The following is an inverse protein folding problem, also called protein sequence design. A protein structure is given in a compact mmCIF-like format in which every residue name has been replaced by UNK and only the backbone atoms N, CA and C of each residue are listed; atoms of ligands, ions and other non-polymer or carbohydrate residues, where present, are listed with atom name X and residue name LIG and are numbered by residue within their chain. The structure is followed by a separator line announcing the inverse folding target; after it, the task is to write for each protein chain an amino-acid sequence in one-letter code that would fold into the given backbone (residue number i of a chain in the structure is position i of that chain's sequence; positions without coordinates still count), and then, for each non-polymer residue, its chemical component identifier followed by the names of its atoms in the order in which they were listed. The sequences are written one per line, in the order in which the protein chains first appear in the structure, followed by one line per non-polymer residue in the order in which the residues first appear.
data_IF_382083054841
#
_entry.id   IF_382083054841
#
_cell.length_a   1.000
_cell.length_b   1.000
_cell.length_c   1.000
_cell.angle_alpha   90.00
_cell.angle_beta   90.00
_cell.angle_gamma   90.00
#
_symmetry.space_group_name_H-M   'P 1'
#
loop_
_entity.id
_entity.type
_entity.pdbx_description
1 polymer ?
#
# COMPACT_ATOMS: atom_id res chain seq x y z
N UNK A 1 -66.15 -5.57 13.82
CA UNK A 1 -65.15 -6.26 14.95
C UNK A 1 -65.26 -7.76 14.44
N UNK A 2 -64.45 -7.86 14.04
CA UNK A 2 -62.92 -8.61 14.05
C UNK A 2 -61.99 -8.59 12.70
N UNK A 3 -61.28 -7.96 13.26
CA UNK A 3 -59.79 -7.87 11.97
C UNK A 3 -58.71 -8.86 11.94
N UNK A 4 -57.99 -9.87 11.24
CA UNK A 4 -57.03 -10.60 10.86
C UNK A 4 -57.01 -10.65 9.36
N UNK A 5 -55.57 -10.19 9.57
CA UNK A 5 -54.34 -10.83 8.50
C UNK A 5 -54.00 -9.75 7.37
N UNK A 6 -52.87 -9.01 8.19
CA UNK A 6 -51.54 -8.86 6.80
C UNK A 6 -50.91 -9.78 6.14
N UNK A 7 -51.01 -9.30 5.01
CA UNK A 7 -50.35 -10.08 3.95
C UNK A 7 -48.64 -9.51 4.24
N UNK A 8 -48.03 -10.45 5.02
CA UNK A 8 -46.15 -10.11 5.10
C UNK A 8 -45.63 -10.34 3.58
N UNK A 9 -45.50 -9.29 2.59
CA UNK A 9 -44.64 -9.31 1.59
C UNK A 9 -43.12 -9.80 1.81
N UNK A 10 -42.93 -10.90 1.65
CA UNK A 10 -41.50 -11.55 1.78
C UNK A 10 -40.48 -10.52 1.18
N UNK A 11 -39.50 -10.08 2.06
CA UNK A 11 -38.59 -9.47 1.67
C UNK A 11 -37.29 -9.89 0.37
N UNK A 12 -37.17 -9.65 -0.30
CA UNK A 12 -36.41 -9.86 -1.73
C UNK A 12 -34.95 -9.62 -1.21
N UNK A 13 -34.30 -10.35 -0.51
CA UNK A 13 -32.97 -10.65 -0.01
C UNK A 13 -32.18 -10.03 -1.43
N UNK A 14 -31.16 -8.82 -1.70
CA UNK A 14 -30.00 -8.84 -2.93
C UNK A 14 -29.38 -9.98 -2.87
N UNK A 15 -29.25 -10.42 -4.31
CA UNK A 15 -28.32 -11.12 -4.43
C UNK A 15 -27.08 -11.47 -4.71
N UNK A 16 -26.73 -12.84 -3.69
CA UNK A 16 -25.15 -12.65 -3.83
C UNK A 16 -24.11 -12.71 -5.08
N UNK A 17 -23.22 -11.82 -4.62
CA UNK A 17 -22.16 -11.50 -5.40
C UNK A 17 -21.94 -12.84 -6.36
N UNK A 18 -22.35 -12.81 -7.21
CA UNK A 18 -21.66 -13.44 -8.75
C UNK A 18 -20.30 -13.43 -8.72
N UNK A 19 -19.12 -14.32 -8.31
CA UNK A 19 -18.00 -13.76 -8.20
C UNK A 19 -17.81 -14.25 -9.95
N UNK A 20 -17.67 -13.25 -10.93
CA UNK A 20 -17.63 -13.09 -11.97
C UNK A 20 -16.30 -14.02 -11.93
N UNK A 21 -16.13 -15.37 -12.40
CA UNK A 21 -14.74 -16.22 -13.10
C UNK A 21 -13.67 -14.38 -13.97
N UNK A 22 -12.19 -14.41 -12.89
CA UNK A 22 -11.96 -14.13 -14.54
C UNK A 22 -12.03 -14.36 -15.63
N UNK A 23 -12.37 -13.54 -16.80
CA UNK A 23 -12.24 -14.03 -17.98
C UNK A 23 -11.30 -14.78 -18.37
N UNK A 24 -11.12 -15.89 -18.99
CA UNK A 24 -10.23 -16.60 -19.51
C UNK A 24 -9.03 -16.41 -19.84
N UNK A 25 -8.09 -16.25 -19.60
CA UNK A 25 -6.75 -16.57 -20.13
C UNK A 25 -6.13 -16.05 -21.45
N UNK A 26 -7.54 -15.62 -22.08
CA UNK A 26 -6.82 -14.89 -23.51
C UNK A 26 -6.18 -13.56 -23.47
N UNK A 27 -5.30 -13.09 -23.31
CA UNK A 27 -4.47 -12.21 -23.70
C UNK A 27 -4.54 -10.76 -23.64
N UNK A 28 -4.05 -11.03 -21.86
CA UNK A 28 -3.32 -10.40 -21.46
C UNK A 28 -1.86 -10.46 -22.13
N UNK A 29 -1.68 -10.01 -22.98
CA UNK A 29 0.30 -10.16 -23.11
C UNK A 29 1.10 -9.78 -22.60
N UNK A 30 1.93 -10.41 -21.83
CA UNK A 30 2.81 -9.94 -20.66
C UNK A 30 4.32 -9.56 -21.85
N UNK A 31 3.84 -8.10 -21.26
CA UNK A 31 4.99 -7.13 -21.95
C UNK A 31 6.34 -7.69 -21.11
N UNK A 32 7.39 -8.31 -22.32
CA UNK A 32 8.95 -8.66 -21.63
C UNK A 32 8.96 -6.82 -21.01
N UNK A 33 10.09 -7.69 -20.03
CA UNK A 33 10.65 -7.03 -19.16
C UNK A 33 11.17 -5.49 -19.78
N UNK A 34 11.86 -5.38 -20.98
CA UNK A 34 12.01 -5.08 -21.85
C UNK A 34 11.47 -3.47 -22.63
N UNK A 35 9.97 -3.98 -22.41
CA UNK A 35 8.99 -3.12 -22.70
C UNK A 35 8.34 -2.08 -21.90
N UNK A 36 8.03 -3.19 -20.35
CA UNK A 36 7.54 -2.55 -19.59
C UNK A 36 8.70 -1.62 -18.65
N UNK A 37 10.54 -1.34 -18.96
CA UNK A 37 11.25 -0.74 -18.60
C UNK A 37 11.12 1.01 -19.57
N UNK A 38 10.86 0.91 -20.79
CA UNK A 38 10.95 1.88 -21.63
C UNK A 38 10.35 3.04 -20.89
N UNK A 39 11.21 4.29 -21.08
CA UNK A 39 10.86 5.36 -20.77
C UNK A 39 10.97 5.42 -18.68
N UNK A 40 11.25 4.62 -18.43
CA UNK A 40 11.48 4.78 -17.22
C UNK A 40 12.38 5.60 -16.23
N UNK A 41 12.44 6.32 -15.40
CA UNK A 41 13.72 6.70 -14.78
C UNK A 41 15.13 5.92 -14.32
N UNK A 42 15.96 6.28 -13.88
CA UNK A 42 16.85 5.38 -13.04
C UNK A 42 16.32 4.69 -12.18
N UNK A 43 15.72 5.42 -11.22
CA UNK A 43 15.29 5.15 -9.99
C UNK A 43 14.36 4.16 -9.98
N UNK A 44 13.54 4.19 -11.17
CA UNK A 44 12.55 3.37 -11.28
C UNK A 44 13.01 2.06 -12.16
N UNK A 45 13.82 2.24 -12.99
CA UNK A 45 14.41 0.85 -13.21
C UNK A 45 15.27 0.07 -12.18
N UNK A 46 16.04 0.62 -11.18
CA UNK A 46 16.29 0.26 -10.07
C UNK A 46 15.30 -0.56 -9.37
N UNK A 47 14.34 0.07 -8.68
CA UNK A 47 12.81 -0.47 -7.82
C UNK A 47 12.43 -1.80 -8.70
N UNK A 48 12.43 -1.54 -9.79
CA UNK A 48 12.12 -3.03 -10.81
C UNK A 48 13.30 -3.84 -10.96
N UNK A 49 14.44 -4.04 -10.70
CA UNK A 49 14.98 -4.76 -10.84
C UNK A 49 15.20 -5.26 -9.31
N UNK A 50 15.04 -4.67 -8.29
CA UNK A 50 15.43 -5.20 -7.49
C UNK A 50 14.22 -6.21 -6.62
N UNK A 51 12.70 -5.59 -7.41
CA UNK A 51 11.87 -6.25 -6.68
C UNK A 51 11.98 -7.59 -7.76
N UNK A 52 12.20 -7.97 -8.89
CA UNK A 52 12.31 -9.35 -9.64
C UNK A 52 13.48 -9.91 -8.92
N UNK A 53 14.54 -9.38 -8.37
CA UNK A 53 15.74 -10.21 -7.87
C UNK A 53 15.31 -10.94 -6.95
N UNK A 54 13.87 -10.61 -6.34
CA UNK A 54 13.51 -11.31 -4.56
C UNK A 54 13.38 -12.83 -5.07
N UNK A 55 13.52 -13.21 -5.91
CA UNK A 55 13.07 -14.50 -6.21
C UNK A 55 13.79 -15.94 -6.02
N UNK A 56 15.11 -15.20 -5.30
CA UNK A 56 16.33 -15.85 -4.89
C UNK A 56 16.55 -15.29 -2.96
N UNK A 57 16.08 -14.85 -2.67
CA UNK A 57 16.40 -14.50 -0.96
C UNK A 57 15.42 -15.70 -0.47
N UNK A 58 15.58 -17.19 -0.59
CA UNK A 58 15.26 -17.90 0.98
C UNK A 58 14.86 -17.06 1.72
N UNK A 59 13.53 -17.18 2.33
CA UNK A 59 13.01 -16.78 3.41
C UNK A 59 13.74 -16.83 4.71
N UNK A 60 14.51 -15.69 4.78
CA UNK A 60 15.48 -15.34 5.93
C UNK A 60 14.46 -14.92 6.86
N UNK A 61 14.43 -15.23 8.08
CA UNK A 61 13.39 -15.06 8.92
C UNK A 61 13.42 -13.07 9.13
N UNK A 62 12.27 -12.66 8.78
CA UNK A 62 12.27 -11.07 8.69
C UNK A 62 13.54 -10.48 10.27
N UNK A 63 14.47 -10.18 9.93
CA UNK A 63 15.66 -8.96 10.19
C UNK A 63 15.19 -8.46 12.09
N UNK A 64 14.81 -8.73 12.87
CA UNK A 64 13.84 -7.40 14.08
C UNK A 64 15.21 -7.04 14.22
N UNK A 65 15.14 -5.87 14.40
CA UNK A 65 16.05 -4.88 14.85
C UNK A 65 15.19 -3.91 16.35
N UNK A 66 16.08 -3.63 17.08
CA UNK A 66 16.03 -3.17 18.21
C UNK A 66 16.65 -1.94 18.70
N UNK A 67 15.69 -0.94 19.19
CA UNK A 67 15.80 0.90 19.35
C UNK A 67 15.52 0.94 20.92
N UNK A 68 16.16 1.70 21.61
CA UNK A 68 15.75 2.11 22.47
C UNK A 68 15.46 3.57 22.56
N UNK A 69 14.35 4.75 23.21
CA UNK A 69 14.21 5.83 22.44
C UNK A 69 13.65 6.47 24.19
N UNK A 70 14.20 7.92 24.05
CA UNK A 70 14.06 8.23 25.63
C UNK A 70 13.19 9.15 25.13
N UNK A 71 12.00 9.88 25.25
CA UNK A 71 11.10 10.80 25.22
C UNK A 71 11.67 12.17 25.77
N UNK A 72 11.86 13.23 25.04
CA UNK A 72 12.50 14.25 26.33
C UNK A 72 10.92 15.20 26.25
N UNK A 73 10.10 15.37 25.52
CA UNK A 73 8.58 15.72 25.24
C UNK A 73 7.50 14.61 25.45
N UNK A 74 6.23 15.31 24.83
CA UNK A 74 4.83 14.61 24.93
C UNK A 74 4.25 13.71 23.45
N UNK A 75 5.53 13.84 22.82
CA UNK A 75 5.24 12.95 21.45
C UNK A 75 6.70 12.27 20.96
N UNK A 76 6.64 11.52 19.82
CA UNK A 76 7.63 10.84 19.05
C UNK A 76 7.91 11.81 18.13
N UNK A 77 7.26 12.78 17.45
CA UNK A 77 6.61 13.00 15.79
C UNK A 77 6.40 11.75 15.08
N UNK A 78 6.19 10.59 15.27
CA UNK A 78 5.78 9.87 14.55
C UNK A 78 4.49 9.90 14.03
N UNK A 79 4.35 9.68 12.43
CA UNK A 79 2.83 9.45 11.92
C UNK A 79 3.06 8.04 11.11
N UNK A 80 1.95 7.34 11.75
CA UNK A 80 1.59 5.55 11.70
C UNK A 80 0.59 5.27 11.19
N UNK A 81 0.82 3.98 10.40
CA UNK A 81 -0.19 3.26 9.56
C UNK A 81 -0.22 1.75 10.00
N UNK A 82 -1.90 1.02 10.09
CA UNK A 82 -1.71 -0.17 10.01
C UNK A 82 -0.81 -0.48 8.76
N UNK A 83 0.17 -1.87 9.00
CA UNK A 83 0.64 -2.71 7.67
C UNK A 83 0.27 -4.69 7.86
N UNK A 84 0.82 -5.04 7.09
CA UNK A 84 0.30 -6.42 6.74
C UNK A 84 1.64 -6.73 7.57
N UNK A 85 2.56 -6.34 8.11
CA UNK A 85 3.80 -7.18 8.86
C UNK A 85 4.12 -6.36 9.94
N UNK A 86 3.12 -5.13 10.58
CA UNK A 86 2.95 -4.15 12.20
C UNK A 86 2.52 -3.23 11.95
N UNK A 87 3.32 -2.34 12.25
CA UNK A 87 2.45 -0.57 12.06
C UNK A 87 3.73 -0.05 11.41
N UNK A 88 3.55 0.22 9.90
CA UNK A 88 4.00 1.14 9.22
C UNK A 88 4.64 3.23 9.88
N UNK A 89 5.51 3.63 9.64
CA UNK A 89 6.33 4.86 10.07
C UNK A 89 6.11 5.31 8.51
N UNK A 90 5.23 6.12 8.73
CA UNK A 90 4.77 7.24 7.16
C UNK A 90 5.54 8.29 7.13
N UNK A 91 5.44 9.00 8.69
CA UNK A 91 6.72 10.04 8.38
C UNK A 91 7.38 10.18 10.37
N UNK A 92 8.30 10.84 9.91
CA UNK A 92 9.04 11.58 11.25
C UNK A 92 8.98 12.94 11.52
N UNK A 93 9.31 13.60 12.42
CA UNK A 93 9.87 14.46 12.52
C UNK A 93 11.11 14.74 12.60
N UNK A 94 12.04 15.10 12.04
CA UNK A 94 13.84 15.31 12.29
C UNK A 94 13.73 15.71 13.39
N UNK A 95 13.08 16.51 13.94
CA UNK A 95 13.47 17.43 15.67
C UNK A 95 12.89 16.62 17.10
N UNK A 96 12.54 15.48 16.36
CA UNK A 96 12.05 14.80 17.29
C UNK A 96 12.11 13.55 17.95
N UNK A 97 12.39 12.64 19.13
CA UNK A 97 13.23 11.73 19.35
C UNK A 97 13.85 10.51 18.66
N UNK A 98 12.01 10.04 17.85
CA UNK A 98 12.17 8.13 17.21
C UNK A 98 13.14 8.92 16.09
N UNK A 99 13.14 9.95 15.32
CA UNK A 99 13.91 10.41 13.99
C UNK A 99 15.47 10.39 14.70
N UNK A 100 16.04 10.81 15.36
CA UNK A 100 17.26 10.79 16.36
C UNK A 100 17.70 9.60 16.90
N UNK A 101 16.88 8.68 17.49
CA UNK A 101 16.96 7.40 17.81
C UNK A 101 17.42 6.59 16.27
N UNK A 102 17.40 6.97 15.19
CA UNK A 102 17.54 5.95 14.52
C UNK A 102 16.03 5.64 13.37
N UNK A 103 15.24 6.05 13.79
CA UNK A 103 13.77 5.08 13.39
C UNK A 103 13.75 6.00 11.35
N UNK A 104 13.51 5.30 10.61
CA UNK A 104 13.10 5.89 9.11
C UNK A 104 11.21 5.76 8.77
N UNK A 105 11.02 6.76 8.23
CA UNK A 105 9.95 6.79 7.32
C UNK A 105 10.34 5.47 6.66
N UNK A 106 9.52 4.20 6.40
CA UNK A 106 9.32 3.10 5.77
C UNK A 106 9.36 1.93 6.81
N UNK A 107 10.19 1.97 7.90
CA UNK A 107 9.93 1.57 9.02
C UNK A 107 8.98 0.75 9.24
N UNK A 108 8.60 -0.16 9.64
CA UNK A 108 7.77 -1.45 10.55
C UNK A 108 7.95 -2.02 11.92
N UNK A 109 7.22 -1.08 12.56
CA UNK A 109 6.99 -1.21 13.90
C UNK A 109 6.62 -2.44 14.30
N UNK A 110 6.99 -3.33 15.11
CA UNK A 110 6.68 -4.81 15.08
C UNK A 110 5.86 -5.36 16.82
N UNK A 111 6.81 -4.37 17.55
CA UNK A 111 7.07 -4.29 19.22
C UNK A 111 7.50 -3.26 20.10
N UNK A 112 6.36 -2.89 21.08
CA UNK A 112 6.69 -1.80 21.46
C UNK A 112 7.02 -1.72 23.16
N UNK A 113 8.30 -1.92 24.02
CA UNK A 113 8.51 -2.46 25.32
C UNK A 113 7.64 -4.30 25.06
N UNK A 114 8.24 -4.63 24.42
CA UNK A 114 8.02 -6.57 24.41
C UNK A 114 6.52 -6.35 23.67
N UNK A 115 5.99 -5.94 23.80
CA UNK A 115 4.58 -6.14 23.57
C UNK A 115 4.02 -5.98 21.84
N UNK A 116 3.33 -6.92 20.98
CA UNK A 116 3.74 -7.39 19.71
C UNK A 116 2.48 -6.31 19.23
N UNK A 117 3.05 -4.82 18.38
CA UNK A 117 1.80 -4.59 17.85
C UNK A 117 1.13 -4.19 16.43
N UNK A 118 0.35 -4.18 16.17
CA UNK A 118 -0.53 -4.87 14.76
C UNK A 118 -1.29 -3.29 14.25
N UNK A 119 -1.45 -2.54 15.30
CA UNK A 119 -2.42 -1.97 14.87
C UNK A 119 -1.96 -0.37 15.02
N UNK A 120 -1.66 0.79 14.28
CA UNK A 120 -1.69 1.66 14.87
C UNK A 120 -2.14 2.58 16.05
N UNK A 121 -3.25 1.96 16.22
CA UNK A 121 -4.38 2.67 17.62
C UNK A 121 -3.11 1.79 19.20
N UNK A 122 -2.80 0.79 18.59
CA UNK A 122 -2.18 -0.32 19.78
C UNK A 122 -0.73 0.24 19.47
N UNK A 123 -0.08 0.74 18.90
CA UNK A 123 0.86 1.14 18.89
C UNK A 123 1.25 2.51 19.44
N UNK A 124 0.48 3.69 19.14
CA UNK A 124 0.25 4.85 20.05
C UNK A 124 0.06 4.42 21.90
N UNK A 125 -1.10 3.60 21.94
CA UNK A 125 -1.73 3.74 23.38
C UNK A 125 0.12 3.12 24.30
N UNK A 126 0.57 2.06 23.37
CA UNK A 126 1.66 1.36 24.09
C UNK A 126 2.86 2.03 24.49
N UNK A 127 3.21 3.15 23.31
CA UNK A 127 4.09 4.30 23.43
C UNK A 127 3.91 5.07 24.09
N UNK A 128 2.64 5.34 24.56
CA UNK A 128 2.40 6.97 25.31
C UNK A 128 1.63 6.25 26.65
N UNK A 129 1.57 4.83 26.68
CA UNK A 129 2.06 4.10 28.08
C UNK A 129 3.34 4.33 29.20
N UNK A 130 3.03 5.46 29.79
CA UNK A 130 4.28 5.89 30.84
C UNK A 130 4.57 7.07 30.94
N UNK A 131 3.54 8.08 29.85
CA UNK A 131 4.29 9.66 29.84
C UNK A 131 4.57 10.47 30.92
N UNK A 132 4.17 10.06 31.82
CA UNK A 132 4.60 10.76 33.22
C UNK A 132 5.77 10.06 33.94
N UNK A 133 6.44 9.32 33.37
CA UNK A 133 7.93 8.87 33.56
C UNK A 133 8.82 9.25 32.84
N UNK A 134 9.77 10.61 33.80
CA UNK A 134 10.50 10.41 33.32
C UNK A 134 11.81 9.93 32.90
N UNK A 135 12.25 8.59 33.38
CA UNK A 135 12.77 7.66 33.33
C UNK A 135 12.16 6.91 31.91
N UNK A 136 11.24 7.36 31.37
CA UNK A 136 10.58 6.37 30.37
C UNK A 136 11.64 5.95 29.28
N UNK A 137 11.91 5.06 28.97
CA UNK A 137 13.13 4.11 28.20
C UNK A 137 11.74 3.81 26.98
N UNK A 138 11.44 3.62 25.44
CA UNK A 138 10.60 2.77 25.04
C UNK A 138 11.77 2.05 24.06
N UNK A 139 11.16 0.65 24.39
CA UNK A 139 11.82 -0.27 23.03
C UNK A 139 11.57 -0.34 22.21
N UNK A 140 11.64 -0.57 21.32
CA UNK A 140 11.07 -0.27 19.67
C UNK A 140 11.67 -1.70 18.58
N UNK A 141 10.93 -2.54 18.59
CA UNK A 141 11.60 -4.03 18.00
C UNK A 141 10.74 -3.29 16.83
N UNK A 142 11.12 -3.36 15.35
CA UNK A 142 10.86 -2.97 13.82
C UNK A 142 11.81 -3.45 12.94
N UNK A 143 10.99 -3.90 11.64
CA UNK A 143 12.20 -4.27 10.97
C UNK A 143 12.26 -2.62 9.78
N UNK A 144 13.48 -2.92 9.09
CA UNK A 144 13.71 -2.13 8.48
C UNK A 144 12.39 -2.00 6.96
N UNK A 145 12.55 -0.51 6.37
CA UNK A 145 11.79 -0.53 5.07
C UNK A 145 11.81 -1.99 4.03
N UNK A 146 13.71 -1.36 4.07
CA UNK A 146 13.73 -2.64 2.75
C UNK A 146 13.56 -3.93 2.92
N UNK A 147 13.71 -4.64 4.59
CA UNK A 147 13.54 -6.01 4.77
C UNK A 147 11.80 -6.22 4.73
N UNK A 148 11.11 -5.40 5.22
CA UNK A 148 10.13 -5.07 5.41
C UNK A 148 8.93 -5.84 3.62
N UNK A 149 9.58 -4.75 3.04
CA UNK A 149 9.77 -4.99 1.56
C UNK A 149 10.02 -6.43 0.88
N UNK A 150 10.90 -6.71 0.92
CA UNK A 150 11.32 -7.87 0.86
C UNK A 150 10.67 -9.08 1.26
N UNK A 151 9.85 -9.02 2.55
CA UNK A 151 8.96 -9.99 2.78
C UNK A 151 7.63 -9.60 2.20
N UNK A 152 6.99 -8.51 1.87
CA UNK A 152 5.53 -8.42 1.52
C UNK A 152 6.05 -8.75 -0.53
N UNK A 153 7.16 -8.39 -0.85
CA UNK A 153 6.92 -8.79 -2.16
C UNK A 153 7.05 -10.57 -2.00
N UNK A 154 8.26 -11.05 -1.09
CA UNK A 154 8.58 -12.63 -1.51
C UNK A 154 7.20 -13.62 -1.22
N UNK A 155 6.10 -12.86 -0.03
CA UNK A 155 4.63 -13.32 -0.03
C UNK A 155 3.68 -13.25 -1.02
N UNK A 156 4.22 -12.29 -1.54
CA UNK A 156 2.56 -11.98 -3.19
C UNK A 156 3.54 -13.01 -4.18
N UNK A 157 4.98 -13.08 -4.11
CA UNK A 157 5.22 -13.62 -5.90
C UNK A 157 5.26 -13.16 -6.97
N UNK A 158 5.66 -12.14 -6.85
CA UNK A 158 5.13 -11.06 -8.37
C UNK A 158 6.24 -12.31 -9.45
N UNK A 159 5.32 -12.12 -10.43
CA UNK A 159 5.26 -12.93 -11.74
C UNK A 159 5.53 -12.32 -12.50
N UNK A 160 5.39 -10.96 -12.80
CA UNK A 160 5.39 -10.12 -13.79
C UNK A 160 4.60 -8.53 -13.29
N UNK A 161 5.37 -7.37 -14.16
CA UNK A 161 4.56 -6.01 -13.95
C UNK A 161 3.89 -6.10 -15.28
N UNK A 162 3.10 -4.94 -14.95
CA UNK A 162 1.98 -4.84 -16.03
C UNK A 162 2.49 -3.02 -16.36
N UNK A 163 2.61 -2.60 -17.48
CA UNK A 163 2.47 -1.05 -17.78
C UNK A 163 0.96 -1.36 -18.67
N UNK A 164 0.45 -0.34 -18.48
CA UNK A 164 -0.78 0.55 -19.01
C UNK A 164 -1.02 1.77 -19.26
N UNK A 165 -1.52 2.29 -20.44
CA UNK A 165 -1.73 3.45 -20.24
C UNK A 165 -3.25 3.94 -20.37
N UNK A 166 -3.54 4.09 -19.24
CA UNK A 166 -5.06 5.02 -19.09
C UNK A 166 -4.99 6.79 -19.57
N UNK A 167 -5.82 5.99 -21.29
CA UNK A 167 -6.02 7.34 -21.68
C UNK A 167 -7.63 7.74 -21.39
N UNK A 168 -7.79 9.10 -20.93
CA UNK A 168 -9.26 9.70 -20.94
C UNK A 168 -9.00 10.49 -21.53
N UNK A 169 -10.45 10.83 -22.49
CA UNK A 169 -10.71 12.14 -23.31
C UNK A 169 -12.29 12.51 -22.86
N UNK A 170 -12.56 13.73 -22.05
CA UNK A 170 -14.05 14.08 -21.77
C UNK A 170 -13.86 14.61 -20.25
N UNK A 171 -15.14 15.07 -19.47
CA UNK A 171 -15.13 15.18 -18.02
C UNK A 171 -16.04 13.81 -17.83
N UNK A 172 -16.12 12.86 -18.24
CA UNK A 172 -16.71 11.60 -17.83
C UNK A 172 -15.52 10.17 -18.06
N UNK A 173 -15.28 10.08 -16.75
CA UNK A 173 -14.42 9.05 -16.20
C UNK A 173 -13.81 9.26 -15.70
N UNK A 174 -13.51 9.43 -14.12
CA UNK A 174 -12.62 9.50 -13.10
C UNK A 174 -11.86 8.43 -13.73
N UNK A 175 -10.51 8.05 -13.09
CA UNK A 175 -9.53 6.77 -13.23
C UNK A 175 -10.44 6.34 -11.77
N UNK A 176 -10.94 6.40 -10.97
CA UNK A 176 -11.66 5.15 -10.10
C UNK A 176 -10.97 4.81 -8.90
N UNK A 177 -10.04 5.35 -8.75
CA UNK A 177 -8.81 4.72 -7.51
C UNK A 177 -8.85 5.05 -6.29
N UNK A 178 -9.09 4.35 -5.47
CA UNK A 178 -8.71 4.77 -3.92
C UNK A 178 -7.64 4.20 -3.81
N UNK A 179 -6.53 4.77 -3.63
CA UNK A 179 -5.26 4.58 -3.08
C UNK A 179 -4.58 5.06 -1.75
N UNK A 180 -3.78 4.02 -1.26
CA UNK A 180 -2.74 3.91 0.03
C UNK A 180 -1.98 3.42 0.11
N UNK A 181 -1.20 4.09 0.93
CA UNK A 181 0.35 3.69 1.41
C UNK A 181 0.84 2.51 1.12
N UNK A 182 1.47 1.50 0.70
CA UNK A 182 2.13 0.54 0.90
C UNK A 182 3.99 0.66 0.77
N UNK A 183 4.31 -0.49 1.37
CA UNK A 183 5.78 -0.59 1.18
C UNK A 183 6.39 -0.19 -0.22
N UNK A 184 5.90 -1.52 -0.83
CA UNK A 184 6.04 -1.15 -2.43
C UNK A 184 5.74 -0.25 -3.42
N UNK A 185 5.50 0.58 -2.87
CA UNK A 185 4.61 1.71 -3.73
C UNK A 185 3.24 1.82 -3.20
N UNK A 186 2.28 2.29 -4.19
CA UNK A 186 0.90 3.23 -3.97
C UNK A 186 0.07 1.49 -4.26
N UNK A 187 -0.65 0.79 -3.22
CA UNK A 187 -1.90 -0.13 -3.18
C UNK A 187 -3.27 0.50 -3.39
N UNK A 188 -3.80 0.00 -4.29
CA UNK A 188 -5.44 0.14 -4.69
C UNK A 188 -5.69 -0.64 -3.50
N UNK A 189 -6.83 -0.06 -3.02
CA UNK A 189 -7.57 -0.42 -2.05
C UNK A 189 -9.03 -0.68 -2.47
N UNK A 190 -9.39 0.50 -2.99
CA UNK A 190 -10.63 0.44 -3.86
C UNK A 190 -10.52 0.98 -5.60
N UNK A 191 -11.55 0.03 -6.41
CA UNK A 191 -11.99 0.44 -7.61
C UNK A 191 -12.97 0.91 -7.98
N UNK A 192 -13.74 1.71 -8.68
CA UNK A 192 -14.70 1.98 -9.49
C UNK A 192 -15.45 1.45 -10.58
N UNK A 193 -15.93 0.18 -10.41
CA UNK A 193 -16.62 -0.64 -11.62
C UNK A 193 -16.81 0.34 -13.13
N UNK A 194 -17.20 1.35 -13.46
CA UNK A 194 -17.51 1.78 -13.97
C UNK A 194 -16.30 3.25 -14.85
N UNK A 195 -14.90 3.32 -14.14
CA UNK A 195 -14.34 4.04 -14.34
C UNK A 195 -13.25 3.13 -15.07
N UNK A 196 -11.90 3.87 -15.72
CA UNK A 196 -11.00 3.56 -16.66
C UNK A 196 -10.21 2.58 -15.79
N UNK A 197 -9.67 2.53 -14.87
CA UNK A 197 -8.69 1.77 -14.33
C UNK A 197 -9.09 0.58 -14.39
N UNK A 198 -10.67 0.20 -14.05
CA UNK A 198 -11.42 -0.72 -14.19
C UNK A 198 -11.45 -1.84 -15.16
N UNK A 199 -11.31 -1.41 -16.47
CA UNK A 199 -11.88 -1.32 -17.72
C UNK A 199 -10.50 -1.41 -18.25
N UNK A 200 -9.37 -0.94 -18.19
CA UNK A 200 -8.40 -1.43 -18.25
C UNK A 200 -7.18 -2.84 -17.58
N UNK A 201 -8.56 -3.21 -16.72
CA UNK A 201 -7.78 -4.54 -15.65
C UNK A 201 -7.33 -4.00 -14.88
N UNK A 202 -7.16 -2.87 -14.41
CA UNK A 202 -6.73 -2.74 -12.95
C UNK A 202 -7.39 -3.51 -12.31
N UNK A 203 -7.19 -3.88 -10.95
CA UNK A 203 -8.05 -4.53 -9.50
C UNK A 203 -7.19 -4.36 -8.06
N UNK A 204 -8.14 -4.45 -7.31
CA UNK A 204 -8.19 -4.06 -6.18
C UNK A 204 -6.76 -5.13 -5.70
N UNK A 205 -6.33 -4.08 -4.85
CA UNK A 205 -4.70 -5.32 -4.34
C UNK A 205 -3.96 -4.88 -5.28
N UNK A 206 -3.76 -4.31 -6.46
CA UNK A 206 -2.41 -4.53 -7.32
C UNK A 206 -2.07 -3.04 -6.61
N UNK A 207 -0.71 -3.05 -7.00
CA UNK A 207 0.22 -2.03 -5.98
C UNK A 207 1.49 -1.28 -7.56
N UNK A 208 0.60 -0.10 -7.45
CA UNK A 208 1.41 1.18 -8.52
C UNK A 208 2.71 1.17 -7.86
N UNK A 209 3.30 0.80 -9.11
CA UNK A 209 4.99 1.08 -8.89
C UNK A 209 5.92 2.53 -9.20
N UNK A 210 5.29 2.82 -10.40
CA UNK A 210 5.41 4.10 -11.12
C UNK A 210 4.28 4.29 -11.54
N UNK A 211 4.26 5.97 -11.48
CA UNK A 211 3.33 6.67 -12.45
C UNK A 211 3.97 7.68 -13.15
N UNK A 212 4.04 7.67 -14.85
CA UNK A 212 4.18 8.48 -16.31
C UNK A 212 5.80 8.41 -16.08
N UNK A 213 6.56 7.48 -15.42
CA UNK A 213 8.20 6.98 -15.49
C UNK A 213 8.53 7.25 -14.18
N UNK A 214 8.02 8.08 -12.78
CA UNK A 214 8.22 8.08 -12.05
C UNK A 214 7.81 7.37 -10.69
N UNK A 215 8.81 7.13 -9.69
CA UNK A 215 8.40 6.15 -9.09
C UNK A 215 7.43 6.91 -8.06
N UNK A 216 6.29 5.76 -7.50
CA UNK A 216 5.75 6.64 -6.49
C UNK A 216 5.60 5.57 -4.81
N UNK A 217 6.05 6.18 -4.16
CA UNK A 217 6.28 5.67 -2.56
C UNK A 217 4.90 5.91 -1.89
N UNK A 218 4.50 7.28 -1.93
CA UNK A 218 3.24 7.53 -1.11
C UNK A 218 2.06 7.76 -1.71
N UNK A 219 1.00 7.72 -1.48
CA UNK A 219 -0.13 7.62 -2.74
C UNK A 219 -0.49 9.49 -2.44
N UNK A 220 0.09 10.35 -1.68
CA UNK A 220 -0.03 11.56 -2.21
C UNK A 220 0.39 11.80 -3.56
N UNK A 221 1.92 11.24 -3.68
CA UNK A 221 2.71 11.93 -4.66
C UNK A 221 2.09 11.29 -6.07
N UNK A 222 1.26 10.06 -5.98
CA UNK A 222 0.37 9.61 -6.91
C UNK A 222 -0.92 10.27 -7.55
N UNK A 223 -1.22 10.90 -6.64
CA UNK A 223 -2.27 11.55 -6.40
C UNK A 223 -1.68 12.69 -7.52
N UNK A 224 -1.06 13.62 -6.87
CA UNK A 224 -0.30 14.74 -7.30
C UNK A 224 0.13 14.76 -8.82
N UNK A 225 0.50 13.07 -9.00
CA UNK A 225 1.12 13.39 -10.97
C UNK A 225 -0.05 12.48 -11.68
N UNK A 226 -0.87 12.10 -10.95
CA UNK A 226 -2.34 11.91 -11.17
C UNK A 226 -3.36 13.42 -11.97
N UNK A 227 -3.19 14.07 -10.98
CA UNK A 227 -3.94 15.59 -10.98
C UNK A 227 -3.06 16.25 -11.55
N UNK A 228 -1.84 16.27 -12.07
CA UNK A 228 -0.75 17.01 -12.84
C UNK A 228 -1.23 16.87 -14.25
N UNK A 229 -1.39 15.73 -14.94
CA UNK A 229 -2.13 15.55 -16.20
C UNK A 229 -3.63 15.95 -16.16
N UNK A 230 -3.98 16.68 -15.28
CA UNK A 230 -5.35 17.52 -15.54
C UNK A 230 -5.45 18.28 -16.45
N UNK A 231 -6.40 18.10 -16.90
CA UNK A 231 -7.05 18.54 -18.32
C UNK A 231 -8.55 17.76 -18.84
N UNK A 232 -9.04 18.71 -20.50
CA UNK A 232 -10.00 17.43 -20.84
C UNK A 232 -9.77 16.41 -21.85
N UNK A 233 -8.42 15.91 -21.47
CA UNK A 233 -8.05 14.75 -22.40
C UNK A 233 -6.64 14.75 -21.76
N UNK A 234 -6.43 13.31 -21.41
CA UNK A 234 -4.48 12.73 -21.55
C UNK A 234 -4.38 11.85 -21.16
N UNK A 235 -3.28 11.06 -20.80
CA UNK A 235 -2.72 9.62 -20.77
C UNK A 235 -1.90 9.76 -19.74
N UNK A 236 -2.02 8.75 -18.41
CA UNK A 236 -1.82 8.57 -17.59
C UNK A 236 -0.72 6.63 -18.05
N UNK A 237 0.58 6.62 -17.67
CA UNK A 237 1.29 5.60 -17.84
C UNK A 237 1.40 5.01 -16.00
N UNK A 238 1.01 4.11 -16.19
CA UNK A 238 0.76 3.06 -14.66
C UNK A 238 2.21 2.12 -15.00
N UNK A 239 2.99 1.41 -14.02
CA UNK A 239 3.51 0.36 -13.93
C UNK A 239 3.24 0.00 -12.46
N UNK A 240 2.46 -1.03 -12.72
CA UNK A 240 2.05 -1.90 -11.31
C UNK A 240 2.12 -3.40 -11.26
N UNK A 241 2.54 -3.82 -10.08
CA UNK A 241 2.37 -5.47 -9.76
C UNK A 241 0.83 -5.87 -9.67
N UNK A 242 0.16 -6.51 -10.55
CA UNK A 242 -1.04 -7.41 -9.94
C UNK A 242 -0.74 -7.64 -8.82
N UNK A 243 -1.79 -7.94 -8.02
CA UNK A 243 -2.05 -9.03 -6.88
C UNK A 243 -2.46 -10.36 -7.79
N UNK A 244 -1.49 -11.29 -7.25
CA UNK A 244 -1.79 -12.49 -7.80
C UNK A 244 -3.48 -12.83 -6.55
N UNK A 245 -4.66 -13.46 -7.37
CA UNK A 245 -5.51 -13.59 -6.90
C UNK A 245 -5.38 -14.66 -5.97
N UNK A 246 -5.16 -14.22 -4.35
CA UNK A 246 -5.64 -14.78 -3.45
C UNK A 246 -6.80 -16.16 -3.75
#
# INVERSE_FOLDING_TARGET
MPPKKKKQSPTKSPPSGGSKKRPEDDGLAGMTEESASSGLTEEAKGLLAEALTFKEHETSKLQVTELAIRPQGGHLGVTLSNHPLGVLILNLDPADEAYKAGLRPGDVIIGVNEKQVMSHAQCAEVMFAGRNNPNLEILVSYHTAAVADREIISRRKPTAFVAIDLVFAGRRGHLGLTLSNHPLGVLITSLNHEDLAYQAGIREGDVIITLNGYAVVHHKEAVRLIDEVGGATGSIRLTYYPAEAA
#
